data_IF_090204159061
#
_entry.id   IF_090204159061
#
_cell.length_a   1.000
_cell.length_b   1.000
_cell.length_c   1.000
_cell.angle_alpha   90.00
_cell.angle_beta   90.00
_cell.angle_gamma   90.00
#
_symmetry.space_group_name_H-M   'P 1'
#
loop_
_entity.id
_entity.type
_entity.pdbx_description
1 polymer ?
#
# COMPACT_ATOMS: atom_id res chain seq x y z
N UNK A 1 -6.50 1.82 -6.11
CA UNK A 1 -5.33 1.47 -7.11
C UNK A 1 -4.08 1.74 -6.02
N UNK A 2 -3.40 0.56 -5.83
CA UNK A 2 -1.99 1.30 -4.65
C UNK A 2 -1.10 2.39 -5.36
N UNK A 3 -0.04 2.81 -5.00
CA UNK A 3 1.00 3.63 -5.43
C UNK A 3 1.79 2.53 -6.56
N UNK A 4 1.84 1.77 -6.42
CA UNK A 4 2.72 0.64 -7.35
C UNK A 4 1.46 0.95 -8.81
N UNK A 5 0.34 0.87 -8.48
CA UNK A 5 -0.65 0.51 -9.68
C UNK A 5 -0.53 1.79 -10.57
N UNK A 6 -0.92 2.81 -9.92
CA UNK A 6 -0.84 4.03 -10.36
C UNK A 6 0.60 4.70 -10.67
N UNK A 7 1.45 4.57 -10.73
CA UNK A 7 2.80 3.82 -11.10
C UNK A 7 3.15 3.12 -12.59
N UNK A 8 2.83 2.35 -11.76
CA UNK A 8 2.56 1.43 -13.69
C UNK A 8 1.42 2.17 -14.77
N UNK A 9 0.60 2.32 -14.43
CA UNK A 9 -0.51 3.47 -15.16
C UNK A 9 0.11 4.54 -15.97
N UNK A 10 1.34 5.41 -14.81
CA UNK A 10 1.65 6.81 -15.56
C UNK A 10 2.61 6.07 -16.67
N UNK A 11 3.64 5.42 -16.18
CA UNK A 11 4.47 5.19 -17.06
C UNK A 11 3.82 4.04 -18.18
N UNK A 12 3.06 3.34 -18.37
CA UNK A 12 2.43 3.39 -19.18
C UNK A 12 1.86 4.41 -20.24
N UNK A 13 1.18 5.14 -19.69
CA UNK A 13 0.12 6.62 -20.74
C UNK A 13 1.66 7.42 -20.94
N UNK A 14 2.51 7.64 -20.59
CA UNK A 14 4.02 7.94 -20.66
C UNK A 14 4.26 7.63 -22.21
N UNK A 15 4.40 6.49 -21.82
CA UNK A 15 4.80 5.71 -23.43
C UNK A 15 4.06 5.48 -24.02
N UNK A 16 2.97 5.63 -24.07
CA UNK A 16 1.51 5.61 -25.71
C UNK A 16 1.87 7.53 -25.84
N UNK A 17 1.98 8.13 -25.32
CA UNK A 17 2.36 9.58 -25.51
C UNK A 17 3.24 10.01 -26.40
N UNK A 18 4.54 9.26 -26.13
CA UNK A 18 5.75 9.21 -26.99
C UNK A 18 6.12 8.32 -27.93
N UNK A 19 4.78 7.48 -28.39
CA UNK A 19 4.10 6.57 -29.82
C UNK A 19 5.02 5.23 -29.49
N UNK A 20 5.38 5.04 -28.27
CA UNK A 20 6.39 3.35 -27.50
C UNK A 20 4.80 2.78 -27.29
N UNK A 21 4.33 2.11 -27.85
CA UNK A 21 2.94 1.70 -27.50
C UNK A 21 3.37 0.15 -27.47
N UNK A 22 4.54 -0.91 -28.32
CA UNK A 22 4.70 -1.87 -28.06
C UNK A 22 5.20 -1.86 -27.00
N UNK A 23 5.60 -0.93 -25.70
CA UNK A 23 6.63 -1.34 -24.86
C UNK A 23 5.68 -1.04 -23.77
N UNK A 24 4.63 -0.75 -23.74
CA UNK A 24 3.07 -1.05 -22.97
C UNK A 24 2.77 -1.82 -21.92
N UNK A 25 2.57 -2.20 -20.70
CA UNK A 25 2.58 -3.56 -20.52
C UNK A 25 1.00 -3.97 -20.15
N UNK A 26 0.56 -4.86 -20.22
CA UNK A 26 -0.50 -5.44 -20.64
C UNK A 26 -1.16 -4.87 -19.45
N UNK A 27 -2.31 -4.58 -19.49
CA UNK A 27 -3.22 -4.11 -18.15
C UNK A 27 -4.12 -4.84 -17.59
N UNK A 28 -3.88 -5.94 -17.29
CA UNK A 28 -5.23 -6.83 -16.68
C UNK A 28 -6.28 -6.70 -16.54
N UNK A 29 -7.68 -6.81 -17.09
CA UNK A 29 -9.06 -6.22 -16.99
C UNK A 29 -9.26 -6.29 -15.23
N UNK A 30 -9.86 -5.18 -14.48
CA UNK A 30 -10.46 -6.07 -13.55
C UNK A 30 -11.51 -7.26 -13.12
N UNK A 31 -12.19 -7.57 -14.54
CA UNK A 31 -12.49 -9.09 -14.70
C UNK A 31 -11.81 -10.06 -14.79
N UNK A 32 -10.43 -9.82 -15.10
CA UNK A 32 -9.36 -10.86 -15.77
C UNK A 32 -8.38 -10.86 -14.52
N UNK A 33 -9.10 -10.30 -13.41
CA UNK A 33 -8.58 -10.68 -11.61
C UNK A 33 -7.62 -12.03 -11.36
N UNK A 34 -6.47 -12.34 -11.87
CA UNK A 34 -5.68 -13.54 -11.53
C UNK A 34 -5.33 -13.45 -10.24
N UNK A 35 -5.62 -12.48 -9.48
CA UNK A 35 -5.58 -13.10 -7.50
C UNK A 35 -6.84 -13.50 -7.23
N UNK A 36 -8.02 -13.43 -7.58
CA UNK A 36 -9.30 -14.06 -8.05
C UNK A 36 -9.22 -15.62 -7.82
N UNK A 37 -8.81 -15.94 -9.00
CA UNK A 37 -8.51 -16.83 -9.80
C UNK A 37 -7.18 -17.92 -8.98
N UNK A 38 -6.48 -17.12 -8.37
CA UNK A 38 -5.26 -17.77 -7.69
C UNK A 38 -6.06 -18.42 -6.21
N UNK A 39 -6.87 -17.02 -5.83
CA UNK A 39 -7.12 -17.51 -4.37
C UNK A 39 -8.82 -18.39 -4.45
N UNK A 40 -9.31 -19.27 -5.32
CA UNK A 40 -10.20 -19.79 -5.20
C UNK A 40 -10.06 -21.20 -5.42
N UNK A 41 -10.35 -22.20 -4.26
CA UNK A 41 -9.31 -23.28 -4.59
C UNK A 41 -10.32 -24.18 -6.14
N UNK A 42 -9.24 -24.98 -6.45
CA UNK A 42 -9.85 -25.85 -7.23
C UNK A 42 -10.74 -26.88 -7.07
N UNK A 43 -11.71 -26.56 -8.43
CA UNK A 43 -13.35 -26.96 -7.80
C UNK A 43 -12.88 -28.96 -7.34
N UNK A 44 -11.67 -29.72 -7.55
CA UNK A 44 -12.07 -31.00 -7.16
C UNK A 44 -11.13 -31.15 -5.98
N UNK A 45 -11.22 -30.57 -5.08
CA UNK A 45 -10.51 -30.62 -3.41
C UNK A 45 -11.58 -30.55 -2.94
N UNK A 46 -12.48 -31.33 -2.46
CA UNK A 46 -12.75 -31.58 -1.36
C UNK A 46 -12.37 -30.93 -0.23
N UNK A 47 -12.21 -30.57 1.01
CA UNK A 47 -11.66 -29.79 2.17
C UNK A 47 -10.68 -29.55 2.36
N UNK A 48 -10.17 -27.89 1.47
CA UNK A 48 -9.71 -26.88 1.67
C UNK A 48 -10.22 -25.82 2.72
N UNK A 49 -10.11 -26.48 3.97
CA UNK A 49 -10.53 -25.19 4.87
C UNK A 49 -10.70 -23.92 4.06
N UNK A 50 -11.50 -23.65 3.61
CA UNK A 50 -11.70 -22.03 3.26
C UNK A 50 -11.40 -21.12 5.07
N UNK A 51 -9.83 -20.32 4.35
CA UNK A 51 -9.67 -19.43 5.26
C UNK A 51 -10.50 -18.33 5.75
N UNK A 52 -11.00 -18.46 7.08
CA UNK A 52 -12.43 -17.30 6.99
C UNK A 52 -12.01 -15.80 6.46
N UNK A 53 -12.63 -15.42 5.26
CA UNK A 53 -12.55 -14.23 5.07
C UNK A 53 -13.30 -13.09 5.92
N UNK A 54 -12.27 -12.86 6.92
CA UNK A 54 -12.82 -11.73 8.31
C UNK A 54 -12.98 -10.48 7.38
N UNK A 55 -11.97 -9.93 6.38
CA UNK A 55 -12.45 -8.84 5.98
C UNK A 55 -13.75 -8.57 4.94
N UNK A 56 -14.58 -9.64 4.37
CA UNK A 56 -15.53 -10.08 4.02
C UNK A 56 -16.69 -9.11 5.04
N UNK A 57 -16.51 -9.39 6.14
CA UNK A 57 -17.50 -9.28 7.57
C UNK A 57 -17.21 -7.83 7.72
N UNK A 58 -16.37 -7.57 7.42
CA UNK A 58 -16.07 -5.50 7.85
C UNK A 58 -16.73 -4.82 5.88
N UNK A 59 -16.46 -5.65 5.11
CA UNK A 59 -17.45 -4.98 3.75
C UNK A 59 -18.22 -3.79 4.18
N UNK A 60 -18.92 -2.59 3.96
CA UNK A 60 -19.55 -1.47 3.82
C UNK A 60 -20.15 -1.91 2.64
N UNK A 61 -21.41 -2.26 2.99
CA UNK A 61 -22.69 -2.61 2.50
C UNK A 61 -23.67 -1.24 2.71
N UNK A 62 -24.82 -1.53 1.61
CA UNK A 62 -26.18 -0.87 2.50
C UNK A 62 -25.81 0.56 3.03
N UNK A 63 -26.87 0.84 4.23
CA UNK A 63 -26.90 1.89 4.60
C UNK A 63 -25.49 2.20 5.42
N UNK A 64 -24.52 1.29 5.61
CA UNK A 64 -23.28 1.83 6.07
C UNK A 64 -22.90 2.95 5.03
N UNK A 65 -22.74 2.04 3.62
CA UNK A 65 -22.19 2.81 2.53
C UNK A 65 -22.69 4.13 2.25
N UNK A 66 -24.01 4.54 2.59
CA UNK A 66 -24.77 5.94 2.64
C UNK A 66 -24.46 6.36 3.52
N UNK A 67 -24.10 6.28 4.92
CA UNK A 67 -23.61 7.13 5.69
C UNK A 67 -21.96 7.48 5.60
N UNK A 68 -21.24 6.37 5.22
CA UNK A 68 -20.13 7.01 5.09
C UNK A 68 -20.07 7.98 3.70
N UNK A 69 -20.83 8.22 2.58
CA UNK A 69 -21.18 9.14 1.55
C UNK A 69 -21.52 10.31 2.15
N UNK A 70 -22.69 10.23 3.15
CA UNK A 70 -22.99 11.32 3.59
C UNK A 70 -22.08 12.02 4.75
N UNK A 71 -20.90 11.03 5.45
CA UNK A 71 -19.71 11.52 6.13
C UNK A 71 -18.79 11.54 5.05
N UNK A 72 -18.47 11.75 4.26
CA UNK A 72 -17.60 12.25 3.30
C UNK A 72 -17.83 13.56 2.51
N UNK A 73 -19.14 13.97 2.17
CA UNK A 73 -20.00 14.73 1.81
C UNK A 73 -19.84 16.54 2.93
N UNK A 74 -20.26 15.65 3.95
CA UNK A 74 -20.26 16.23 5.06
C UNK A 74 -18.77 16.91 6.12
N UNK A 75 -17.40 16.19 5.20
CA UNK A 75 -16.22 16.69 5.38
C UNK A 75 -15.79 17.06 4.54
N UNK A 76 -16.50 17.28 3.47
CA UNK A 76 -16.19 17.61 1.95
C UNK A 76 -16.35 19.35 2.14
N UNK A 77 -17.51 19.51 2.73
CA UNK A 77 -18.08 20.79 2.66
C UNK A 77 -17.68 21.30 3.53
N UNK A 78 -17.35 21.08 4.95
CA UNK A 78 -16.95 21.72 6.50
C UNK A 78 -15.43 21.57 6.36
N UNK A 79 -14.82 20.86 6.36
CA UNK A 79 -13.32 20.67 6.42
C UNK A 79 -12.79 21.44 5.42
N UNK A 80 -12.00 22.58 5.95
CA UNK A 80 -11.24 23.36 4.65
C UNK A 80 -9.86 22.02 4.36
N UNK A 81 -9.40 22.90 2.97
CA UNK A 81 -8.45 22.13 2.21
C UNK A 81 -7.17 22.39 3.64
N UNK A 82 -7.40 20.76 3.79
CA UNK A 82 -5.63 20.31 4.73
C UNK A 82 -4.46 20.85 4.07
N UNK A 83 -3.87 21.65 5.04
CA UNK A 83 -2.50 22.20 4.43
C UNK A 83 -1.51 21.30 3.90
N UNK A 84 -1.70 20.68 3.33
CA UNK A 84 -0.47 19.96 2.70
C UNK A 84 1.12 20.82 3.01
N UNK A 85 1.70 20.48 3.92
CA UNK A 85 3.07 20.67 3.86
C UNK A 85 4.14 20.04 2.84
N UNK A 86 5.10 19.99 2.32
CA UNK A 86 6.33 18.87 2.29
C UNK A 86 7.21 19.26 3.04
N UNK A 87 7.63 18.29 3.87
CA UNK A 87 9.21 18.20 4.74
C UNK A 87 9.94 17.52 3.56
N UNK A 88 11.25 18.33 3.49
CA UNK A 88 12.24 18.00 2.73
C UNK A 88 13.45 17.43 3.80
N UNK A 89 13.98 15.80 3.58
CA UNK A 89 14.71 15.50 4.37
C UNK A 89 15.97 15.29 3.54
N UNK A 90 17.22 15.80 3.45
CA UNK A 90 18.17 15.77 2.73
C UNK A 90 19.05 14.00 3.20
N UNK A 91 19.48 13.20 2.33
CA UNK A 91 20.21 11.95 2.29
C UNK A 91 20.65 11.90 3.79
N UNK A 92 21.97 12.91 3.82
CA UNK A 92 22.99 13.32 5.29
C UNK A 92 22.09 13.34 6.30
N UNK A 93 20.90 13.59 6.03
CA UNK A 93 19.75 13.79 7.59
C UNK A 93 19.56 12.62 7.62
N UNK A 94 19.02 11.98 6.62
CA UNK A 94 18.38 10.19 6.40
C UNK A 94 19.28 9.55 7.29
N UNK A 95 20.53 9.92 6.29
CA UNK A 95 21.63 8.32 6.72
C UNK A 95 22.40 9.03 8.29
N UNK A 96 21.83 9.82 8.71
CA UNK A 96 22.46 10.20 10.28
C UNK A 96 20.97 9.85 11.68
N UNK A 97 19.80 9.63 10.73
CA UNK A 97 18.82 9.25 11.79
C UNK A 97 19.03 7.66 11.61
N UNK A 98 19.33 6.92 10.21
CA UNK A 98 19.37 5.56 10.40
C UNK A 98 20.65 5.00 11.41
N UNK A 99 21.83 5.61 11.61
CA UNK A 99 22.47 5.68 12.10
C UNK A 99 22.54 5.65 14.14
N UNK A 100 21.68 6.56 13.66
CA UNK A 100 21.19 6.90 15.66
C UNK A 100 20.45 5.46 15.80
N UNK A 101 19.48 5.50 14.82
CA UNK A 101 18.26 4.08 15.37
C UNK A 101 19.53 2.98 15.39
N UNK A 102 20.25 2.71 14.46
CA UNK A 102 21.40 1.87 14.32
C UNK A 102 22.40 1.46 16.21
N UNK A 103 22.84 2.60 16.05
CA UNK A 103 23.46 2.45 17.54
C UNK A 103 22.43 2.51 18.98
N UNK A 104 21.57 2.89 18.71
CA UNK A 104 20.35 2.56 19.85
C UNK A 104 19.98 1.09 20.12
N UNK A 105 19.97 0.54 18.77
CA UNK A 105 19.10 -0.72 19.17
C UNK A 105 20.71 -1.54 18.89
N UNK A 106 21.98 -1.50 19.31
CA UNK A 106 23.32 -1.92 19.00
C UNK A 106 23.04 -2.10 20.84
N UNK A 107 22.69 -0.91 21.70
CA UNK A 107 22.58 -0.80 23.30
C UNK A 107 21.91 -1.94 23.70
N UNK A 108 20.06 -1.70 23.11
CA UNK A 108 19.10 -2.36 23.74
C UNK A 108 19.20 -4.03 22.78
N UNK A 109 20.30 -4.08 22.37
CA UNK A 109 20.62 -5.81 22.12
C UNK A 109 21.18 -6.68 22.86
N UNK A 110 20.33 -7.64 23.18
CA UNK A 110 21.04 -8.58 23.60
C UNK A 110 22.11 -9.39 23.00
N UNK A 111 23.33 -9.97 23.88
CA UNK A 111 24.35 -10.85 22.93
C UNK A 111 24.14 -12.22 22.00
N UNK A 112 22.63 -12.73 22.34
CA UNK A 112 22.60 -13.50 21.41
C UNK A 112 21.22 -13.82 20.78
N UNK A 113 20.66 -12.29 19.94
CA UNK A 113 19.67 -12.17 18.39
C UNK A 113 20.64 -11.69 17.75
N UNK A 114 19.73 -12.46 16.81
CA UNK A 114 20.17 -11.98 15.21
C UNK A 114 20.07 -10.26 15.16
N UNK A 115 20.68 -9.54 14.06
CA UNK A 115 20.68 -7.98 14.36
C UNK A 115 19.19 -7.62 13.64
N UNK A 116 18.73 -6.81 14.39
CA UNK A 116 17.55 -6.57 14.10
C UNK A 116 17.51 -5.70 12.63
N UNK A 117 16.44 -5.36 12.11
CA UNK A 117 16.82 -4.97 10.81
C UNK A 117 15.74 -3.80 10.54
N UNK A 118 16.52 -2.97 10.05
CA UNK A 118 15.71 -1.35 10.04
C UNK A 118 16.25 -1.01 8.38
N UNK A 119 14.69 -0.35 8.23
CA UNK A 119 14.73 -0.15 6.93
C UNK A 119 14.43 1.51 7.22
N UNK A 120 15.10 2.73 6.16
CA UNK A 120 14.45 4.14 6.08
C UNK A 120 13.39 4.02 6.17
N UNK A 121 12.24 3.63 5.84
CA UNK A 121 11.06 3.76 6.75
C UNK A 121 10.30 3.62 7.49
N UNK A 122 11.48 2.78 8.58
CA UNK A 122 10.81 2.49 9.88
C UNK A 122 11.60 3.58 10.27
N UNK A 123 12.64 4.28 10.01
CA UNK A 123 13.08 5.31 10.53
C UNK A 123 12.47 6.72 10.50
N UNK A 124 11.48 6.64 9.10
CA UNK A 124 11.16 7.96 9.45
C UNK A 124 9.75 8.01 10.27
N UNK A 125 9.63 7.17 10.37
CA UNK A 125 7.62 6.64 10.66
C UNK A 125 7.99 6.87 12.14
N UNK A 126 9.18 5.92 12.70
CA UNK A 126 8.70 6.32 14.20
C UNK A 126 9.02 7.82 15.29
#
# INVERSE_FOLDING_TARGET
MDAVGFQAMLKNWSLVMVGRESEVLPLLRAKDDMVYAIAEPPSWTEEIQREELHLAQKRISGFKLVLLGLRFLWDLLWQGACQSKSIFLPKVGVAKLMRQASEGMAIMAHPNKEKPFLREGDVLAA
#
